data_IF_111209942307
#
_entry.id   IF_111209942307
#
_cell.length_a   1.000
_cell.length_b   1.000
_cell.length_c   1.000
_cell.angle_alpha   90.00
_cell.angle_beta   90.00
_cell.angle_gamma   90.00
#
_symmetry.space_group_name_H-M   'P 1'
#
loop_
_entity.id
_entity.type
_entity.pdbx_description
1 polymer ?
#
# COMPACT_ATOMS: atom_id res chain seq x y z
N UNK A 1 12.86 -1.82 -44.55
CA UNK A 1 12.44 -1.86 -45.55
C UNK A 1 11.04 -2.35 -44.93
N UNK A 2 9.81 -1.38 -46.08
CA UNK A 2 8.81 -1.64 -46.10
C UNK A 2 7.80 -2.59 -46.93
N UNK A 3 7.32 -3.33 -45.74
CA UNK A 3 6.12 -4.61 -46.77
C UNK A 3 4.83 -4.01 -46.67
N UNK A 4 4.74 -3.99 -47.89
CA UNK A 4 3.03 -3.20 -48.20
C UNK A 4 2.61 -5.05 -48.89
N UNK A 5 1.56 -5.26 -48.04
CA UNK A 5 0.21 -5.86 -48.27
C UNK A 5 -0.73 -5.71 -48.60
N UNK A 6 -1.19 -6.26 -49.76
CA UNK A 6 -3.19 -5.69 -49.91
C UNK A 6 -3.61 -7.18 -49.35
N UNK A 7 -4.37 -6.85 -48.50
CA UNK A 7 -5.36 -7.71 -47.94
C UNK A 7 -6.83 -7.16 -48.38
N UNK A 8 -7.53 -8.35 -49.02
CA UNK A 8 -8.87 -8.23 -49.23
C UNK A 8 -9.86 -8.24 -48.01
N UNK A 9 -10.70 -7.29 -47.90
CA UNK A 9 -11.60 -7.35 -47.00
C UNK A 9 -11.91 -7.91 -46.31
N UNK A 10 -12.77 -8.97 -46.97
CA UNK A 10 -13.01 -9.99 -46.16
C UNK A 10 -11.99 -10.66 -45.31
N UNK A 11 -10.74 -10.47 -45.32
CA UNK A 11 -9.59 -11.39 -44.59
C UNK A 11 -9.50 -10.64 -43.25
N UNK A 12 -9.83 -9.36 -43.52
CA UNK A 12 -10.07 -8.38 -42.38
C UNK A 12 -11.05 -8.06 -41.60
N UNK A 13 -12.13 -8.57 -42.32
CA UNK A 13 -13.20 -8.83 -41.20
C UNK A 13 -13.42 -9.76 -39.90
N UNK A 14 -12.59 -10.97 -40.55
CA UNK A 14 -12.01 -12.25 -39.95
C UNK A 14 -10.94 -12.24 -38.79
N UNK A 15 -10.55 -11.24 -39.29
CA UNK A 15 -9.30 -10.71 -38.47
C UNK A 15 -9.89 -9.85 -37.03
N UNK A 16 -10.70 -8.89 -37.48
CA UNK A 16 -11.58 -8.26 -36.80
C UNK A 16 -11.82 -8.83 -35.68
N UNK A 17 -12.86 -9.76 -36.24
CA UNK A 17 -13.93 -10.74 -35.16
C UNK A 17 -13.14 -11.46 -34.58
N UNK A 18 -11.87 -11.92 -34.88
CA UNK A 18 -10.75 -12.87 -33.83
C UNK A 18 -10.27 -11.78 -32.65
N UNK A 19 -10.23 -10.72 -33.15
CA UNK A 19 -9.76 -9.56 -32.24
C UNK A 19 -10.88 -9.05 -30.96
N UNK A 20 -12.08 -9.21 -31.64
CA UNK A 20 -13.08 -9.05 -30.95
C UNK A 20 -13.53 -10.29 -29.81
N UNK A 21 -13.27 -11.29 -30.76
CA UNK A 21 -13.59 -12.49 -29.24
C UNK A 21 -12.53 -12.74 -28.59
N UNK A 22 -11.04 -12.08 -28.83
CA UNK A 22 -9.99 -12.55 -28.02
C UNK A 22 -10.21 -11.29 -27.05
N UNK A 23 -10.33 -9.99 -27.16
CA UNK A 23 -10.65 -9.34 -26.10
C UNK A 23 -12.29 -9.91 -24.72
N UNK A 24 -12.90 -10.20 -25.84
CA UNK A 24 -14.28 -10.48 -25.17
C UNK A 24 -13.80 -11.77 -23.98
N UNK A 25 -13.05 -12.61 -24.15
CA UNK A 25 -12.83 -13.79 -23.96
C UNK A 25 -11.48 -13.34 -22.35
N UNK A 26 -10.63 -12.38 -22.73
CA UNK A 26 -9.97 -12.03 -22.41
C UNK A 26 -10.59 -10.82 -20.64
N UNK A 27 -11.45 -10.02 -21.60
CA UNK A 27 -12.15 -9.10 -20.17
C UNK A 27 -13.29 -9.89 -19.41
N UNK A 28 -13.43 -11.52 -20.17
CA UNK A 28 -14.01 -12.50 -18.84
C UNK A 28 -13.36 -12.96 -18.29
N UNK A 29 -11.82 -13.21 -18.13
CA UNK A 29 -10.78 -13.92 -17.24
C UNK A 29 -10.15 -13.03 -16.56
N UNK A 30 -10.55 -11.28 -17.12
CA UNK A 30 -9.85 -10.31 -16.06
C UNK A 30 -10.40 -9.69 -14.91
N UNK A 31 -12.18 -9.80 -14.89
CA UNK A 31 -12.44 -8.94 -13.83
C UNK A 31 -12.09 -9.54 -12.21
N UNK A 32 -11.81 -10.71 -12.13
CA UNK A 32 -11.20 -10.89 -10.76
C UNK A 32 -9.94 -10.49 -10.52
N UNK A 33 -9.21 -9.93 -11.17
CA UNK A 33 -8.14 -9.41 -11.16
C UNK A 33 -8.01 -8.04 -10.66
N UNK A 34 -8.35 -7.02 -11.44
CA UNK A 34 -8.73 -5.41 -10.98
C UNK A 34 -9.15 -5.73 -9.56
N UNK A 35 -10.38 -6.59 -9.17
CA UNK A 35 -10.96 -6.84 -8.45
C UNK A 35 -9.72 -7.20 -6.87
N UNK A 36 -8.74 -7.91 -6.78
CA UNK A 36 -7.55 -8.57 -6.03
C UNK A 36 -6.51 -7.29 -6.23
N UNK A 37 -6.14 -6.87 -7.27
CA UNK A 37 -5.05 -5.64 -7.06
C UNK A 37 -5.30 -4.47 -5.85
N UNK A 38 -6.93 -4.06 -6.16
CA UNK A 38 -7.47 -2.73 -5.22
C UNK A 38 -7.50 -3.51 -3.63
N UNK A 39 -7.70 -5.07 -3.49
CA UNK A 39 -8.17 -5.40 -2.09
C UNK A 39 -6.53 -5.72 -1.69
N UNK A 40 -5.66 -5.66 -2.46
CA UNK A 40 -4.28 -6.25 -2.19
C UNK A 40 -3.92 -4.28 -1.57
N UNK A 41 -4.00 -3.81 -2.52
CA UNK A 41 -3.91 -2.42 -2.12
C UNK A 41 -4.38 -1.60 -0.83
N UNK A 42 -5.64 -2.08 -0.75
CA UNK A 42 -6.03 -1.20 0.76
C UNK A 42 -5.67 -2.67 1.94
N UNK A 43 -5.60 -3.53 1.75
CA UNK A 43 -4.73 -4.70 2.78
C UNK A 43 -3.28 -4.03 2.87
N UNK A 44 -2.45 -3.65 2.29
CA UNK A 44 -1.29 -3.40 2.34
C UNK A 44 -1.36 -1.74 3.01
N UNK A 45 -2.08 -1.04 2.78
CA UNK A 45 -2.41 0.36 3.34
C UNK A 45 -3.13 0.42 4.89
N UNK A 46 -3.49 -0.68 5.41
CA UNK A 46 -4.69 -1.17 6.29
C UNK A 46 -3.78 -0.38 7.93
N UNK A 47 -3.80 0.22 8.39
CA UNK A 47 -3.59 0.68 9.86
C UNK A 47 -3.28 -0.22 10.59
N UNK A 48 -1.86 -0.74 11.26
CA UNK A 48 -1.66 -1.49 12.14
C UNK A 48 -1.46 -0.45 13.48
N UNK A 49 -1.94 -1.35 14.48
CA UNK A 49 -1.72 -1.16 15.80
C UNK A 49 -0.43 -1.32 16.31
N UNK A 50 0.42 -0.37 16.54
CA UNK A 50 1.92 -1.09 17.70
C UNK A 50 1.84 -0.61 18.84
N UNK A 51 1.97 -1.33 20.02
CA UNK A 51 2.30 -1.35 20.88
C UNK A 51 3.18 -1.08 21.44
N UNK A 52 4.37 -0.06 22.03
CA UNK A 52 5.49 -0.07 22.78
C UNK A 52 5.16 -0.38 24.42
N UNK A 53 6.11 -1.26 24.34
CA UNK A 53 6.34 -1.86 25.86
C UNK A 53 7.40 -1.56 26.52
N UNK A 54 7.04 -0.65 27.68
CA UNK A 54 8.84 0.48 28.24
C UNK A 54 9.18 -1.60 28.77
N UNK A 55 8.06 -1.95 30.35
CA UNK A 55 8.92 -3.13 30.88
C UNK A 55 6.95 -3.96 31.42
N UNK A 56 7.68 -4.84 32.28
CA UNK A 56 6.73 -5.96 32.04
C UNK A 56 7.28 -6.20 33.43
N UNK A 57 6.07 -5.72 34.45
CA UNK A 57 6.50 -6.20 35.93
C UNK A 57 5.47 -7.28 36.25
N UNK A 58 5.95 -8.59 37.21
CA UNK A 58 4.64 -9.80 37.77
C UNK A 58 4.73 -9.12 39.48
N UNK A 59 3.76 -9.07 39.70
CA UNK A 59 3.39 -8.56 40.90
C UNK A 59 2.18 -9.26 42.12
N UNK A 60 2.64 -9.98 42.93
CA UNK A 60 1.07 -10.73 43.97
C UNK A 60 -0.18 -9.41 43.50
N UNK A 61 -0.89 -10.25 44.04
CA UNK A 61 -2.58 -9.70 43.97
C UNK A 61 -2.89 -8.44 44.96
N UNK A 62 -1.85 -8.95 46.38
CA UNK A 62 -1.83 -7.99 47.46
C UNK A 62 -1.46 -6.73 46.85
N UNK A 63 0.21 -6.98 46.51
CA UNK A 63 0.72 -5.72 45.66
C UNK A 63 -0.01 -4.58 44.66
N UNK A 64 -0.74 -5.25 44.29
CA UNK A 64 -1.72 -4.76 43.28
C UNK A 64 -2.91 -3.68 43.84
N UNK A 65 -3.50 -4.74 44.90
CA UNK A 65 -4.77 -3.97 45.81
C UNK A 65 -3.81 -2.76 46.30
N UNK A 66 -2.79 -2.90 47.06
CA UNK A 66 -1.98 -1.70 48.29
C UNK A 66 -1.71 -0.61 46.94
N UNK A 67 -1.90 -1.05 45.55
CA UNK A 67 -1.32 0.18 44.65
C UNK A 67 -2.19 1.66 45.16
N UNK A 68 -0.96 3.04 45.46
CA UNK A 68 -2.01 4.50 45.80
C UNK A 68 -0.88 5.47 45.06
N UNK A 69 -2.05 6.40 45.05
CA UNK A 69 -1.31 7.49 44.23
C UNK A 69 0.18 8.37 45.00
N UNK A 70 1.31 8.62 43.90
CA UNK A 70 2.29 8.63 44.66
C UNK A 70 3.06 7.35 45.03
N UNK A 71 2.67 5.96 44.65
CA UNK A 71 3.87 4.99 44.93
C UNK A 71 4.55 4.99 43.54
N UNK A 72 6.13 4.95 43.73
CA UNK A 72 7.01 4.86 43.07
C UNK A 72 7.29 3.53 42.50
N UNK A 73 6.80 2.76 41.19
CA UNK A 73 7.02 1.86 40.76
C UNK A 73 8.39 1.66 40.20
N UNK A 74 9.48 0.82 40.26
CA UNK A 74 10.71 0.85 40.15
C UNK A 74 10.94 0.13 38.18
N UNK A 75 11.29 0.85 37.66
CA UNK A 75 11.54 0.15 36.38
C UNK A 75 12.97 0.21 36.08
N UNK A 76 13.50 -0.88 36.01
CA UNK A 76 14.58 -0.98 35.67
C UNK A 76 15.39 -0.09 34.13
N UNK A 77 16.56 0.56 34.35
CA UNK A 77 16.76 1.45 34.02
C UNK A 77 17.31 0.96 32.11
N UNK A 78 17.44 0.01 32.40
CA UNK A 78 17.59 -0.88 30.70
C UNK A 78 16.22 -1.43 29.99
N UNK A 79 15.11 -0.90 30.74
CA UNK A 79 13.84 -1.04 29.97
C UNK A 79 14.16 0.44 28.61
N UNK A 80 14.49 1.26 29.14
CA UNK A 80 14.28 2.58 28.19
C UNK A 80 14.86 1.83 26.87
N UNK A 81 16.12 1.59 27.39
CA UNK A 81 16.99 0.70 25.70
C UNK A 81 16.43 -0.16 25.36
N UNK A 82 15.39 -1.30 25.78
CA UNK A 82 14.64 -2.10 25.46
C UNK A 82 13.75 -2.37 25.25
N UNK A 83 12.75 -1.41 24.78
CA UNK A 83 11.12 -1.07 24.44
C UNK A 83 11.17 -2.56 23.43
N UNK A 84 9.72 -3.36 23.53
CA UNK A 84 9.28 -4.19 22.93
C UNK A 84 8.15 -3.57 21.97
N UNK A 85 8.25 -3.45 20.61
CA UNK A 85 7.18 -3.34 20.11
C UNK A 85 6.55 -4.48 20.05
N UNK A 86 5.28 -4.21 20.01
CA UNK A 86 4.14 -5.41 19.54
C UNK A 86 2.67 -5.11 19.66
N UNK A 87 2.61 -6.05 18.94
CA UNK A 87 1.45 -5.87 17.82
C UNK A 87 -0.23 -6.81 18.79
N UNK A 88 -0.83 -6.50 19.18
CA UNK A 88 -2.19 -7.20 19.23
C UNK A 88 -2.69 -7.87 18.67
N UNK A 89 -2.81 -9.60 19.05
CA UNK A 89 -3.68 -10.47 17.98
C UNK A 89 -4.64 -10.83 18.74
N UNK A 90 -5.68 -11.61 17.41
CA UNK A 90 -6.94 -12.14 18.50
C UNK A 90 -6.95 -13.56 19.47
N UNK A 91 -7.67 -13.42 20.43
CA UNK A 91 -7.31 -14.08 21.26
C UNK A 91 -6.80 -13.77 22.36
N UNK A 92 -6.01 -12.41 22.68
CA UNK A 92 -5.63 -11.81 23.56
C UNK A 92 -4.12 -12.30 23.56
N UNK A 93 -3.83 -12.74 22.41
CA UNK A 93 -2.03 -13.09 22.26
C UNK A 93 -1.63 -11.46 21.67
N UNK A 94 -0.12 -11.86 21.91
CA UNK A 94 1.16 -10.28 21.54
C UNK A 94 1.97 -11.45 21.00
N UNK A 95 2.51 -10.45 19.93
CA UNK A 95 3.92 -10.82 18.42
C UNK A 95 4.41 -9.97 19.18
N UNK A 96 5.49 -9.99 19.16
CA UNK A 96 7.08 -8.73 19.27
C UNK A 96 6.88 -8.68 17.71
N UNK A 97 7.52 -7.62 17.34
CA UNK A 97 7.68 -7.13 15.52
C UNK A 97 9.30 -6.70 15.93
N UNK A 98 9.41 -5.83 16.94
CA UNK A 98 10.62 -5.24 16.78
C UNK A 98 11.05 -4.95 18.60
N UNK A 99 12.50 -4.80 18.55
CA UNK A 99 12.97 -3.84 19.85
C UNK A 99 13.72 -2.43 19.45
N UNK A 100 13.58 -1.27 20.30
CA UNK A 100 14.23 -0.27 20.13
C UNK A 100 14.45 0.34 21.40
N UNK A 101 15.23 1.53 20.89
CA UNK A 101 15.67 2.95 21.91
C UNK A 101 14.46 3.68 22.24
N UNK A 102 13.90 4.17 22.83
CA UNK A 102 12.73 5.50 23.47
C UNK A 102 13.89 6.44 23.47
N UNK A 103 13.39 7.34 21.96
CA UNK A 103 14.16 9.15 21.85
C UNK A 103 13.02 9.88 21.89
N UNK A 104 13.39 11.47 21.64
CA UNK A 104 12.99 12.22 21.17
C UNK A 104 12.94 12.54 19.72
N UNK A 105 11.83 13.20 18.78
CA UNK A 105 12.07 13.87 17.83
C UNK A 105 10.99 14.66 17.74
N UNK A 106 11.36 16.16 17.38
CA UNK A 106 10.56 17.20 17.02
C UNK A 106 9.30 16.99 18.29
N UNK A 107 9.61 17.24 19.37
CA UNK A 107 8.85 17.06 20.63
C UNK A 107 8.03 15.61 20.91
N UNK A 108 8.14 14.92 20.45
CA UNK A 108 7.54 13.41 20.10
C UNK A 108 8.33 12.77 20.58
N UNK A 109 7.84 11.74 21.29
CA UNK A 109 8.35 10.31 21.70
C UNK A 109 8.23 9.33 20.99
N UNK A 110 9.79 8.97 20.30
CA UNK A 110 10.12 8.29 19.51
C UNK A 110 10.29 6.81 19.80
N UNK A 111 10.50 5.59 18.84
CA UNK A 111 11.30 4.43 19.23
C UNK A 111 12.00 4.20 17.55
N UNK A 112 12.96 4.16 18.33
CA UNK A 112 14.01 4.09 17.15
C UNK A 112 14.62 2.36 17.38
N UNK A 113 14.22 2.04 16.11
CA UNK A 113 14.53 0.31 16.07
C UNK A 113 15.95 0.11 16.28
N UNK A 114 16.27 -0.80 16.91
CA UNK A 114 17.45 -1.52 17.20
C UNK A 114 18.03 -2.42 16.35
N UNK A 115 17.44 -2.74 16.14
CA UNK A 115 17.34 -4.01 14.92
C UNK A 115 15.97 -4.19 13.94
N UNK A 116 16.19 -5.05 12.98
CA UNK A 116 15.10 -5.13 11.80
C UNK A 116 13.80 -5.92 12.63
N UNK A 117 12.95 -5.62 12.22
CA UNK A 117 11.87 -6.47 12.33
C UNK A 117 11.73 -7.81 12.22
N UNK A 118 11.02 -9.04 13.33
CA UNK A 118 10.82 -9.90 13.50
C UNK A 118 10.81 -10.64 12.11
N UNK A 119 11.75 -11.55 11.54
CA UNK A 119 12.00 -12.24 10.29
C UNK A 119 10.45 -12.84 10.08
N UNK A 120 9.76 -13.65 11.26
CA UNK A 120 8.39 -14.29 10.90
C UNK A 120 7.69 -13.28 10.85
N UNK A 121 7.32 -12.23 11.12
CA UNK A 121 6.37 -11.38 11.54
C UNK A 121 6.46 -10.99 9.95
N UNK A 122 7.99 -10.64 9.26
CA UNK A 122 8.31 -10.18 7.99
C UNK A 122 7.80 -11.00 6.49
N UNK A 123 8.02 -12.57 7.02
CA UNK A 123 7.70 -13.42 6.41
C UNK A 123 6.44 -13.83 6.41
N UNK A 124 5.55 -13.82 7.44
CA UNK A 124 4.55 -13.77 7.35
C UNK A 124 3.19 -12.74 6.72
N UNK A 125 3.68 -11.99 7.00
CA UNK A 125 3.05 -10.24 6.29
C UNK A 125 3.57 -10.21 4.38
N UNK A 126 4.49 -10.78 4.53
CA UNK A 126 5.24 -11.15 3.14
C UNK A 126 4.49 -12.32 2.48
N UNK A 127 3.59 -12.72 3.25
CA UNK A 127 3.59 -14.00 2.68
C UNK A 127 1.91 -13.56 2.67
N UNK A 128 1.42 -13.17 3.00
CA UNK A 128 -0.08 -12.58 3.04
C UNK A 128 -0.17 -11.92 2.05
N UNK A 129 0.83 -11.29 1.57
CA UNK A 129 0.64 -10.01 0.51
C UNK A 129 1.01 -10.98 -1.16
N UNK A 130 1.80 -12.14 -0.68
CA UNK A 130 2.38 -12.84 -1.52
C UNK A 130 1.30 -14.19 -2.33
N UNK A 131 0.39 -14.31 -1.19
CA UNK A 131 -0.44 -15.45 -1.28
C UNK A 131 -1.53 -15.74 -2.09
N UNK A 132 -1.93 -14.10 -2.20
CA UNK A 132 -3.12 -14.04 -3.47
C UNK A 132 -2.30 -13.85 -4.84
N UNK A 133 -1.18 -13.77 -5.35
CA UNK A 133 -0.35 -13.93 -6.68
C UNK A 133 -0.17 -15.03 -7.44
N UNK A 134 -0.19 -15.76 -6.89
CA UNK A 134 0.26 -17.96 -7.70
C UNK A 134 -0.86 -18.16 -8.04
N UNK A 135 -2.04 -17.99 -7.35
CA UNK A 135 -2.72 -17.71 -8.27
C UNK A 135 -3.41 -17.13 -9.99
N UNK A 136 -1.93 -16.20 -10.13
CA UNK A 136 -2.60 -14.95 -10.96
C UNK A 136 -1.12 -15.29 -12.34
N UNK A 137 -0.26 -15.97 -11.80
CA UNK A 137 1.26 -16.59 -12.50
C UNK A 137 0.87 -17.65 -13.63
N UNK A 138 -0.57 -17.54 -14.41
CA UNK A 138 -0.03 -18.32 -16.04
C UNK A 138 -0.18 -17.31 -17.25
N UNK A 139 1.36 -16.86 -17.24
CA UNK A 139 1.70 -16.24 -18.76
C UNK A 139 1.16 -14.73 -19.22
N UNK A 140 1.54 -13.69 -18.64
CA UNK A 140 1.67 -12.62 -19.66
C UNK A 140 3.04 -13.07 -20.50
N UNK A 141 3.41 -12.91 -21.62
CA UNK A 141 4.47 -12.77 -22.67
C UNK A 141 4.12 -11.01 -22.71
N UNK A 142 5.12 -10.17 -22.86
CA UNK A 142 5.66 -9.27 -23.14
C UNK A 142 5.33 -8.30 -24.12
N UNK A 143 4.29 -7.16 -24.01
CA UNK A 143 3.60 -6.26 -24.82
C UNK A 143 4.53 -5.30 -25.52
N UNK A 144 5.28 -5.30 -26.38
CA UNK A 144 6.49 -4.29 -26.93
C UNK A 144 5.07 -3.68 -27.46
N UNK A 145 5.55 -1.86 -26.78
CA UNK A 145 4.66 -1.13 -27.24
C UNK A 145 5.55 -0.57 -27.92
N UNK A 146 5.30 -0.44 -29.73
CA UNK A 146 5.60 0.70 -30.44
C UNK A 146 4.50 2.36 -30.33
N UNK A 147 5.19 3.00 -30.72
CA UNK A 147 4.44 4.72 -30.48
C UNK A 147 3.90 4.84 -31.02
N UNK A 148 2.72 5.18 -30.21
CA UNK A 148 1.49 5.99 -30.81
C UNK A 148 1.59 7.38 -31.32
N UNK A 149 1.46 7.71 -32.86
CA UNK A 149 1.76 8.55 -33.65
C UNK A 149 0.76 9.61 -33.18
N UNK A 150 1.23 10.78 -33.04
CA UNK A 150 0.40 12.13 -32.36
C UNK A 150 -0.48 12.40 -33.90
N UNK A 151 -1.81 12.04 -33.57
CA UNK A 151 -2.77 12.58 -34.86
C UNK A 151 -2.65 13.80 -33.98
N UNK A 152 -2.56 14.97 -34.33
CA UNK A 152 -3.19 16.60 -34.75
C UNK A 152 -4.21 16.62 -35.23
N UNK A 153 -5.37 16.49 -34.35
CA UNK A 153 -6.44 17.29 -34.65
C UNK A 153 -6.79 18.86 -34.44
N UNK A 154 -6.47 19.59 -35.18
CA UNK A 154 -6.50 21.46 -34.65
C UNK A 154 -8.06 21.23 -35.19
N UNK A 155 -9.10 21.75 -34.24
CA UNK A 155 -10.37 22.12 -34.08
C UNK A 155 -10.48 23.42 -33.41
N UNK A 156 -10.07 24.29 -33.84
CA UNK A 156 -10.95 25.87 -33.81
C UNK A 156 -11.86 26.04 -32.66
N UNK A 157 -11.07 26.80 -31.85
CA UNK A 157 -11.62 27.63 -30.73
C UNK A 157 -11.89 28.98 -31.09
N UNK A 158 -12.92 29.56 -31.18
CA UNK A 158 -13.34 31.10 -31.55
C UNK A 158 -12.90 31.67 -30.12
N UNK A 159 -11.66 32.92 -30.79
CA UNK A 159 -11.72 33.52 -29.56
C UNK A 159 -12.80 34.55 -28.63
N UNK A 160 -12.97 33.88 -27.05
CA UNK A 160 -13.64 35.12 -26.46
C UNK A 160 -12.61 36.14 -25.74
N UNK A 161 -13.17 37.54 -26.43
CA UNK A 161 -12.32 38.56 -25.76
C UNK A 161 -12.49 38.48 -24.54
N UNK A 162 -10.98 38.97 -23.79
CA UNK A 162 -11.21 39.59 -22.37
C UNK A 162 -11.31 41.25 -22.24
N UNK A 163 -12.44 41.24 -20.94
CA UNK A 163 -13.44 42.44 -20.78
C UNK A 163 -12.59 43.05 -20.01
N UNK A 164 -11.52 43.78 -20.65
CA UNK A 164 -11.30 44.76 -19.60
C UNK A 164 -12.35 45.80 -18.86
N UNK A 165 -12.38 45.82 -17.83
CA UNK A 165 -13.01 46.41 -16.75
C UNK A 165 -13.35 45.72 -15.07
N UNK A 166 -11.97 46.35 -14.24
CA UNK A 166 -13.05 46.90 -13.29
C UNK A 166 -11.37 46.88 -11.98
N UNK A 167 -10.64 48.13 -12.23
CA UNK A 167 -10.40 48.92 -10.97
C UNK A 167 -10.40 48.70 -10.13
N UNK A 168 -9.63 48.93 -8.82
CA UNK A 168 -9.91 49.28 -7.33
C UNK A 168 -10.58 50.51 -7.19
N UNK A 169 -11.81 50.83 -5.90
CA UNK A 169 -11.85 51.47 -5.42
C UNK A 169 -11.13 51.59 -4.00
N UNK A 170 -10.11 52.45 -3.72
CA UNK A 170 -10.08 52.72 -1.96
C UNK A 170 -11.14 53.30 -1.75
N UNK A 171 -10.90 52.82 -0.49
CA UNK A 171 -11.04 53.89 0.81
C UNK A 171 -10.99 53.19 2.09
#
# INVERSE_FOLDING_TARGET
GTISLVLPLSALDVIRASIQARNLQAARERPNDLWKALMRRAAATAPVRVDAVLHRQKMSLAALQNLHIGQVLEIPRQAVEEIRLTIPQPAGRTAVLATGHLGGYQDNKVVRLAAPPDPRVVAHIARALRAGAVAAGSRAEPVEMEPEAAETDAEDYPATQPDERSQPAAS
#
